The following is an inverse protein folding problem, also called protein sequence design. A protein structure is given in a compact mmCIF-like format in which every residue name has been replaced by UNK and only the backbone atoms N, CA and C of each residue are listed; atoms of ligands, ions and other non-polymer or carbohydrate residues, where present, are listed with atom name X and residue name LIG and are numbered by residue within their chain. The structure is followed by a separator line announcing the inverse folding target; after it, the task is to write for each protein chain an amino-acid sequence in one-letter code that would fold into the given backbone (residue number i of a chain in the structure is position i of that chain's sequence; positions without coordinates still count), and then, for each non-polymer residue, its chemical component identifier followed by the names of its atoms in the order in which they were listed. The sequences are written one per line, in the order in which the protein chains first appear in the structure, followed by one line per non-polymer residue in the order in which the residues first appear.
data_IF_855861057223
#
_entry.id   IF_855861057223
#
_cell.length_a   1.000
_cell.length_b   1.000
_cell.length_c   1.000
_cell.angle_alpha   90.00
_cell.angle_beta   90.00
_cell.angle_gamma   90.00
#
_symmetry.space_group_name_H-M   'P 1'
#
loop_
_entity.id
_entity.type
_entity.pdbx_description
1 polymer ?
#
# COMPACT_ATOMS: atom_id res chain seq x y z
N UNK A 1 -42.47 -32.74 -5.67
CA UNK A 1 -41.27 -32.80 -5.32
C UNK A 1 -40.77 -30.93 -6.10
N UNK A 2 -40.98 -29.68 -5.12
CA UNK A 2 -40.02 -29.82 -4.41
C UNK A 2 -38.63 -29.80 -4.72
N UNK A 3 -37.18 -28.64 -4.68
CA UNK A 3 -37.33 -27.21 -4.53
C UNK A 3 -36.79 -26.20 -5.18
N UNK A 4 -37.01 -25.56 -5.93
CA UNK A 4 -36.05 -24.69 -6.43
C UNK A 4 -35.14 -23.59 -5.75
N UNK A 5 -34.80 -23.87 -4.71
CA UNK A 5 -33.88 -22.19 -4.27
C UNK A 5 -32.16 -22.67 -4.56
N UNK A 6 -31.94 -21.40 -5.47
CA UNK A 6 -30.74 -21.13 -5.78
C UNK A 6 -30.75 -19.59 -6.29
N UNK A 7 -31.13 -18.64 -5.37
CA UNK A 7 -30.17 -17.38 -5.93
C UNK A 7 -30.11 -17.03 -4.18
N UNK A 8 -29.33 -16.87 -3.48
CA UNK A 8 -28.70 -16.45 -2.58
C UNK A 8 -27.55 -15.54 -3.47
N UNK A 9 -28.06 -14.05 -3.53
CA UNK A 9 -27.33 -12.88 -3.99
C UNK A 9 -25.72 -12.68 -3.50
N UNK A 10 -25.15 -13.84 -3.91
CA UNK A 10 -23.82 -13.36 -3.65
C UNK A 10 -23.10 -12.24 -4.58
N UNK A 11 -23.50 -10.85 -4.79
CA UNK A 11 -23.24 -9.84 -5.36
C UNK A 11 -21.79 -9.51 -4.40
N UNK A 12 -20.99 -10.34 -4.87
CA UNK A 12 -18.87 -10.11 -4.05
C UNK A 12 -18.88 -9.38 -5.24
N UNK A 13 -18.07 -8.45 -5.37
CA UNK A 13 -17.40 -7.47 -6.74
C UNK A 13 -16.18 -8.29 -6.88
N UNK A 14 -16.70 -9.54 -7.36
CA UNK A 14 -15.05 -10.22 -8.18
C UNK A 14 -14.31 -9.66 -8.92
N UNK A 15 -13.36 -8.76 -8.80
CA UNK A 15 -12.22 -7.82 -9.53
C UNK A 15 -11.24 -9.13 -9.85
N UNK A 16 -10.73 -8.69 -10.94
CA UNK A 16 -9.57 -8.98 -11.59
C UNK A 16 -8.24 -8.89 -10.43
N UNK A 17 -7.16 -9.63 -10.59
CA UNK A 17 -6.34 -9.49 -9.40
C UNK A 17 -5.76 -8.55 -9.23
N UNK A 18 -5.51 -7.83 -10.36
CA UNK A 18 -4.76 -6.34 -10.42
C UNK A 18 -5.47 -5.12 -9.96
N UNK A 19 -6.91 -5.16 -10.23
CA UNK A 19 -7.91 -4.19 -9.61
C UNK A 19 -8.24 -4.47 -8.46
N UNK A 20 -8.30 -5.91 -7.76
CA UNK A 20 -8.11 -6.03 -6.56
C UNK A 20 -7.05 -5.35 -5.71
N UNK A 21 -5.80 -5.93 -6.41
CA UNK A 21 -4.50 -4.60 -6.02
C UNK A 21 -4.33 -3.38 -5.95
N UNK A 22 -5.12 -2.58 -7.19
CA UNK A 22 -5.22 -1.70 -6.57
C UNK A 22 -6.23 -0.72 -5.84
N UNK A 23 -7.71 -1.15 -5.47
CA UNK A 23 -8.14 -1.09 -4.67
C UNK A 23 -7.69 -1.60 -3.12
N UNK A 24 -7.49 -2.56 -3.15
CA UNK A 24 -6.48 -2.58 -1.52
C UNK A 24 -5.23 -2.15 -1.36
N UNK A 25 -4.24 -1.30 -2.11
CA UNK A 25 -3.43 -0.50 -2.49
C UNK A 25 -3.93 1.00 -2.20
N UNK A 26 -5.61 1.42 -2.62
CA UNK A 26 -5.61 2.80 -2.34
C UNK A 26 -6.44 2.46 -1.02
N UNK A 27 -7.09 1.97 -0.07
CA UNK A 27 -7.17 1.27 0.87
C UNK A 27 -6.26 1.64 2.21
N UNK A 28 -5.17 0.57 1.68
CA UNK A 28 -3.81 0.60 2.15
C UNK A 28 -3.30 1.84 2.18
N UNK A 29 -3.40 2.29 1.48
CA UNK A 29 -2.49 3.95 1.36
C UNK A 29 -3.39 4.92 2.11
N UNK A 30 -4.81 5.28 2.03
CA UNK A 30 -5.65 5.82 2.50
C UNK A 30 -5.64 5.26 4.26
N UNK A 31 -5.41 4.51 4.69
CA UNK A 31 -5.15 4.09 5.98
C UNK A 31 -4.11 4.71 6.50
N UNK A 32 -2.74 4.27 6.04
CA UNK A 32 -1.71 4.28 6.13
C UNK A 32 -1.78 6.03 6.22
N UNK A 33 -1.87 6.77 5.07
CA UNK A 33 -1.98 8.40 5.14
C UNK A 33 -2.60 9.55 6.15
N UNK A 34 -3.79 8.71 6.88
CA UNK A 34 -4.85 8.92 8.31
C UNK A 34 -3.50 8.92 9.42
N UNK A 35 -2.48 7.31 9.48
CA UNK A 35 -1.59 7.17 10.52
C UNK A 35 -0.98 8.78 9.95
N UNK A 36 0.12 9.10 9.43
CA UNK A 36 1.08 9.77 8.66
C UNK A 36 0.83 11.57 9.17
N UNK A 37 -0.48 11.31 8.59
CA UNK A 37 -1.50 12.83 8.81
C UNK A 37 -1.70 13.06 10.89
N UNK A 38 -1.56 12.28 11.69
CA UNK A 38 -1.66 11.75 12.92
C UNK A 38 -0.36 11.87 13.64
N UNK A 39 0.78 11.09 13.28
CA UNK A 39 1.80 11.15 14.03
C UNK A 39 3.18 11.86 13.23
N UNK A 40 2.77 12.50 11.94
CA UNK A 40 4.05 12.98 11.07
C UNK A 40 3.76 13.20 9.71
N UNK A 41 2.74 15.06 9.77
CA UNK A 41 2.74 15.29 9.08
C UNK A 41 3.21 15.90 8.12
N UNK A 42 4.34 16.66 8.14
CA UNK A 42 4.82 16.72 7.28
C UNK A 42 5.68 16.03 6.12
N UNK A 43 6.31 14.59 6.19
CA UNK A 43 5.79 13.45 5.20
C UNK A 43 4.72 13.44 4.41
N UNK A 44 3.60 13.55 4.58
CA UNK A 44 2.65 14.19 3.34
C UNK A 44 2.86 15.79 2.55
N UNK A 45 2.69 16.87 3.30
CA UNK A 45 3.09 18.11 3.42
C UNK A 45 3.75 18.31 2.22
N UNK A 46 4.90 17.78 3.12
CA UNK A 46 6.74 18.20 2.35
C UNK A 46 6.94 17.15 1.81
N UNK A 47 7.32 16.31 2.34
CA UNK A 47 8.40 14.99 1.83
C UNK A 47 8.00 14.63 0.21
N UNK A 48 6.89 13.64 0.53
CA UNK A 48 5.96 12.74 -0.59
C UNK A 48 5.93 13.95 -1.95
N UNK A 49 5.05 14.73 -1.74
CA UNK A 49 5.26 15.88 -3.35
C UNK A 49 6.53 16.35 -3.58
N UNK A 50 7.68 16.60 -2.84
CA UNK A 50 8.79 17.35 -2.96
C UNK A 50 9.68 16.20 -3.87
N UNK A 51 9.15 14.68 -4.01
CA UNK A 51 9.87 13.64 -4.82
C UNK A 51 9.44 13.85 -6.29
N UNK A 52 8.84 15.14 -6.07
CA UNK A 52 8.07 15.16 -8.09
C UNK A 52 7.98 16.42 -8.40
N UNK A 53 8.97 17.79 -7.33
CA UNK A 53 9.62 19.05 -7.58
C UNK A 53 7.62 19.27 -7.44
N UNK A 54 7.05 19.19 -6.33
CA UNK A 54 5.60 19.95 -6.27
C UNK A 54 5.25 19.62 -4.71
N UNK A 55 4.28 20.59 -4.22
CA UNK A 55 3.90 21.28 -3.16
C UNK A 55 2.53 21.04 -2.76
N UNK A 56 2.29 20.86 -1.01
CA UNK A 56 1.14 20.96 -0.81
C UNK A 56 0.16 19.55 -0.07
N UNK A 57 0.18 19.39 0.96
CA UNK A 57 -0.45 18.08 1.55
C UNK A 57 -1.51 17.55 0.01
N UNK A 58 -2.42 18.58 -0.59
CA UNK A 58 -3.06 17.32 -1.55
C UNK A 58 -2.31 16.86 -2.35
N UNK A 59 -1.41 17.40 -3.24
CA UNK A 59 -0.16 16.61 -4.00
C UNK A 59 0.52 15.45 -3.46
N UNK A 60 1.02 15.81 -2.18
CA UNK A 60 1.21 14.82 -1.19
C UNK A 60 0.64 13.42 -1.28
N UNK A 61 -0.94 13.67 -0.54
CA UNK A 61 -1.93 12.28 -0.57
C UNK A 61 -2.01 12.11 -1.99
N UNK A 62 -2.22 12.46 -3.24
CA UNK A 62 -2.61 12.04 -4.64
C UNK A 62 -1.63 11.23 -4.84
N UNK A 63 -0.13 11.80 -4.69
CA UNK A 63 0.78 11.15 -4.91
C UNK A 63 1.07 9.97 -4.06
N UNK A 64 0.85 10.11 -2.66
CA UNK A 64 0.77 8.92 -2.33
C UNK A 64 -0.42 7.59 -2.60
N UNK A 65 -1.61 8.08 -2.92
CA UNK A 65 -2.42 6.86 -3.12
C UNK A 65 -1.84 6.29 -4.83
N UNK A 66 -1.82 6.98 -5.13
CA UNK A 66 -1.30 6.74 -6.62
C UNK A 66 0.17 5.80 -6.39
N UNK A 67 1.13 5.78 -5.45
CA UNK A 67 2.23 4.84 -5.02
C UNK A 67 1.15 3.29 -4.31
N UNK A 68 0.56 3.89 -3.72
CA UNK A 68 -0.25 2.57 -2.98
C UNK A 68 -0.63 1.39 -4.11
N UNK A 69 -1.76 2.50 -5.24
CA UNK A 69 -2.72 1.59 -5.98
C UNK A 69 -1.51 1.01 -6.82
N UNK A 70 -0.35 1.84 -7.56
CA UNK A 70 0.86 0.53 -7.97
C UNK A 70 1.43 -0.47 -7.45
N UNK A 71 2.12 -0.13 -6.29
CA UNK A 71 2.63 -1.08 -5.44
C UNK A 71 1.62 -2.00 -5.25
N UNK A 72 0.26 -1.83 -4.98
CA UNK A 72 -0.86 -2.74 -4.99
C UNK A 72 -1.05 -3.89 -5.80
N UNK A 73 -1.20 -3.25 -7.64
CA UNK A 73 -0.63 -3.72 -8.39
C UNK A 73 0.38 -4.74 -8.51
N UNK A 74 1.57 -4.35 -7.82
CA UNK A 74 3.14 -5.37 -8.06
C UNK A 74 2.55 -6.45 -6.71
N UNK A 75 2.15 -6.39 -5.78
CA UNK A 75 1.46 -7.20 -4.85
C UNK A 75 0.83 -8.54 -5.47
N UNK A 76 -0.16 -8.24 -6.32
CA UNK A 76 -0.93 -8.83 -7.10
C UNK A 76 -0.05 -9.77 -8.16
N UNK A 77 0.56 -9.42 -8.63
CA UNK A 77 1.31 -9.88 -9.49
C UNK A 77 1.82 -11.18 -8.53
N UNK A 78 3.00 -10.52 -7.77
CA UNK A 78 3.33 -11.75 -6.54
C UNK A 78 2.20 -12.74 -6.29
N UNK A 79 0.85 -12.31 -5.89
CA UNK A 79 0.34 -13.36 -5.57
C UNK A 79 -0.33 -14.65 -6.52
N UNK A 80 -0.22 -13.91 -7.97
CA UNK A 80 -0.44 -14.50 -9.07
C UNK A 80 0.81 -15.33 -9.55
N UNK A 81 1.82 -14.99 -9.25
CA UNK A 81 3.19 -15.49 -9.71
C UNK A 81 3.73 -17.15 -8.84
N UNK A 82 2.43 -17.32 -7.73
CA UNK A 82 2.62 -18.45 -7.05
C UNK A 82 3.67 -18.44 -5.94
N UNK A 83 4.29 -17.09 -5.75
CA UNK A 83 5.29 -17.06 -4.57
C UNK A 83 4.57 -17.00 -2.98
N UNK A 84 3.50 -16.73 -3.03
CA UNK A 84 2.82 -17.02 -1.86
C UNK A 84 2.09 -18.14 -1.59
N UNK A 85 2.46 -19.31 -2.61
CA UNK A 85 1.78 -21.09 -2.17
C UNK A 85 0.66 -20.67 -2.79
N UNK A 86 -0.44 -21.37 -1.41
CA UNK A 86 -2.00 -22.11 -1.43
C UNK A 86 -2.38 -20.56 -1.28
N UNK A 87 -3.57 -19.81 -1.73
CA UNK A 87 -3.93 -18.74 -1.42
C UNK A 87 -5.39 -18.40 0.12
N UNK A 88 -4.69 -19.43 1.15
CA UNK A 88 -5.78 -19.19 1.86
C UNK A 88 -5.95 -18.09 2.68
N UNK A 89 -6.69 -17.31 3.24
CA UNK A 89 -6.80 -16.19 3.90
C UNK A 89 -5.78 -15.91 4.87
N UNK A 90 -5.23 -16.68 5.61
CA UNK A 90 -3.93 -16.54 6.18
C UNK A 90 -2.60 -16.12 5.74
N UNK A 91 -2.79 -16.94 5.01
CA UNK A 91 -1.55 -16.30 3.74
C UNK A 91 -1.37 -15.14 3.23
N UNK A 92 -2.60 -14.96 2.52
CA UNK A 92 -2.80 -13.61 1.71
C UNK A 92 -2.53 -12.20 2.72
N UNK A 93 -3.11 -12.58 4.38
CA UNK A 93 -3.00 -11.74 5.18
C UNK A 93 -1.52 -11.53 5.48
N UNK A 94 -0.70 -12.47 5.60
CA UNK A 94 0.29 -12.60 5.80
C UNK A 94 1.44 -12.31 4.99
N UNK A 95 1.18 -12.10 3.69
CA UNK A 95 1.56 -11.89 2.36
C UNK A 95 1.61 -10.69 2.19
N UNK A 96 0.48 -9.86 2.45
CA UNK A 96 0.31 -8.50 2.45
C UNK A 96 1.55 -7.78 3.78
N UNK A 97 1.12 -8.03 4.90
CA UNK A 97 2.17 -7.73 6.03
C UNK A 97 3.59 -7.65 5.82
N UNK A 98 4.38 -8.86 5.00
CA UNK A 98 5.41 -8.89 4.15
C UNK A 98 5.57 -7.87 3.28
N UNK A 99 4.58 -7.38 2.70
CA UNK A 99 4.75 -7.22 1.48
C UNK A 99 4.64 -5.57 2.12
N UNK A 100 4.21 -5.12 3.14
CA UNK A 100 4.47 -3.68 3.72
C UNK A 100 5.90 -3.52 4.07
N UNK A 101 6.48 -4.56 5.33
CA UNK A 101 7.84 -4.32 5.36
C UNK A 101 9.06 -4.34 4.06
N UNK A 102 8.55 -4.91 3.09
CA UNK A 102 9.32 -4.98 1.95
C UNK A 102 9.30 -3.65 1.58
N UNK A 103 8.37 -2.69 1.31
CA UNK A 103 7.88 -1.38 0.78
C UNK A 103 8.64 -0.21 1.69
N UNK A 104 8.61 -0.92 3.26
CA UNK A 104 9.32 0.39 3.98
C UNK A 104 10.77 -0.06 3.65
N UNK A 105 11.22 -1.05 3.65
CA UNK A 105 12.44 -1.74 3.41
C UNK A 105 13.27 -0.53 2.09
N UNK A 106 12.75 -1.28 1.00
CA UNK A 106 12.93 -0.68 -0.38
C UNK A 106 12.70 0.88 -0.65
N UNK A 107 11.50 0.95 -0.68
CA UNK A 107 10.97 2.64 -1.43
C UNK A 107 11.33 3.59 -0.05
N UNK A 108 10.83 3.58 1.21
CA UNK A 108 10.87 4.29 2.02
C UNK A 108 12.93 4.04 3.17
N UNK A 109 12.89 3.46 3.47
CA UNK A 109 14.60 3.27 3.85
C UNK A 109 15.83 3.76 2.97
N UNK A 110 15.79 3.11 1.60
CA UNK A 110 16.19 3.37 0.57
C UNK A 110 15.88 4.05 -0.57
N UNK A 111 15.13 3.86 -1.35
CA UNK A 111 14.73 4.47 -2.53
C UNK A 111 14.43 6.47 -1.98
N UNK A 112 13.47 6.82 -1.24
CA UNK A 112 13.08 7.85 -0.68
C UNK A 112 13.97 9.16 -0.11
N UNK A 113 15.39 8.38 0.62
CA UNK A 113 15.87 9.12 0.86
C UNK A 113 17.13 9.83 -0.15
N UNK A 114 17.40 8.89 -0.99
CA UNK A 114 18.22 9.10 -2.16
C UNK A 114 17.45 10.58 -3.22
N UNK A 115 16.03 9.66 -3.22
CA UNK A 115 15.19 10.72 -4.55
C UNK A 115 15.21 12.19 -4.01
N UNK A 116 15.10 12.07 -2.90
CA UNK A 116 14.69 13.43 -2.02
C UNK A 116 15.81 14.49 -1.93
N UNK A 117 17.11 13.51 -1.91
CA UNK A 117 18.65 14.12 -1.68
C UNK A 117 19.04 14.55 -3.08
N UNK A 118 18.31 13.51 -4.49
CA UNK A 118 18.70 13.86 -6.00
C UNK A 118 17.66 15.49 -6.34
N UNK A 119 16.57 15.54 -5.73
CA UNK A 119 15.64 16.40 -6.09
C UNK A 119 16.08 18.03 -5.19
N UNK A 120 17.14 17.60 -4.48
CA UNK A 120 17.52 19.00 -3.17
C UNK A 120 16.67 19.37 -2.51
N UNK A 121 15.84 18.12 -1.68
CA UNK A 121 14.99 18.43 -0.67
C UNK A 121 15.62 18.61 0.48
N UNK A 122 15.56 20.35 1.02
CA UNK A 122 16.31 20.74 2.32
C UNK A 122 16.76 19.28 3.16
N UNK A 123 15.46 18.54 3.70
CA UNK A 123 15.07 18.04 4.84
C UNK A 123 15.19 16.60 4.57
N UNK A 124 16.29 16.11 3.82
CA UNK A 124 16.64 14.40 3.24
C UNK A 124 16.96 14.11 4.04
N UNK A 125 15.93 13.34 4.82
CA UNK A 125 16.58 12.26 5.65
C UNK A 125 17.76 11.58 5.48
N UNK A 126 19.14 11.17 6.31
CA UNK A 126 20.24 10.16 5.97
C UNK A 126 19.94 8.85 5.47
N UNK A 127 20.76 8.58 4.02
CA UNK A 127 20.77 6.95 3.53
C UNK A 127 21.37 6.13 4.33
N UNK A 128 20.84 4.96 5.21
CA UNK A 128 19.65 4.38 4.97
C UNK A 128 18.81 4.87 5.92
N UNK A 129 17.08 5.38 5.57
CA UNK A 129 16.68 5.87 6.49
C UNK A 129 15.87 4.74 7.56
N UNK A 130 15.96 3.92 7.95
CA UNK A 130 15.48 2.91 8.98
C UNK A 130 14.48 3.96 9.97
N UNK A 131 13.54 4.58 9.73
CA UNK A 131 12.75 5.05 10.48
C UNK A 131 11.71 4.17 11.09
N UNK A 132 11.77 3.71 12.33
CA UNK A 132 10.78 2.33 13.01
C UNK A 132 9.40 2.92 13.44
N UNK A 133 8.85 4.38 13.26
CA UNK A 133 7.41 4.34 13.10
C UNK A 133 7.03 4.74 11.82
N UNK A 134 7.69 4.47 11.08
CA UNK A 134 7.19 4.20 9.39
C UNK A 134 6.83 3.06 8.93
N UNK A 135 8.05 2.10 9.60
CA UNK A 135 7.84 0.14 9.79
C UNK A 135 6.05 0.54 10.22
N UNK A 136 5.61 0.86 10.87
CA UNK A 136 3.77 0.62 11.67
C UNK A 136 3.07 1.09 10.37
N UNK A 137 3.17 2.42 10.04
CA UNK A 137 2.62 2.63 8.65
C UNK A 137 2.53 1.63 7.54
N UNK A 138 3.90 1.52 7.40
CA UNK A 138 3.98 0.50 6.19
C UNK A 138 2.95 -1.40 6.59
N UNK A 139 3.24 -1.48 7.35
CA UNK A 139 2.57 -2.90 8.09
C UNK A 139 1.13 -2.34 8.13
N UNK A 140 0.74 -1.54 8.51
CA UNK A 140 -0.76 -1.40 8.67
C UNK A 140 -1.45 -0.97 6.80
N UNK A 141 -0.86 -0.76 5.90
CA UNK A 141 -0.58 -0.47 4.46
C UNK A 141 -0.86 -2.10 4.11
N UNK A 142 0.23 -2.73 4.02
CA UNK A 142 0.13 -4.49 3.86
C UNK A 142 -0.67 -4.68 4.44
N UNK A 143 -1.26 -5.18 5.62
CA UNK A 143 -2.59 -5.98 6.06
C UNK A 143 -3.82 -4.90 5.97
N UNK A 144 -3.88 -3.69 5.68
CA UNK A 144 -5.30 -3.23 4.92
C UNK A 144 -5.29 -3.82 3.86
N UNK A 145 -4.25 -3.52 2.39
CA UNK A 145 -4.09 -4.35 1.57
C UNK A 145 -4.45 -5.45 0.89
N UNK A 146 -3.39 -6.41 1.99
CA UNK A 146 -4.16 -7.87 2.24
C UNK A 146 -5.80 -8.40 2.28
N UNK A 147 -6.12 -7.88 3.40
CA UNK A 147 -7.36 -8.22 3.98
C UNK A 147 -8.86 -7.54 2.51
N UNK A 148 -8.42 -6.73 2.03
CA UNK A 148 -9.00 -5.93 0.75
C UNK A 148 -8.91 -6.85 0.13
N UNK A 149 -7.76 -7.32 -0.47
CA UNK A 149 -7.72 -8.21 -1.21
C UNK A 149 -8.17 -9.71 -1.34
N UNK A 150 -8.36 -10.34 -0.13
CA UNK A 150 -8.49 -11.85 0.04
C UNK A 150 -10.18 -10.98 -0.07
N UNK A 151 -11.27 -10.26 0.10
CA UNK A 151 -12.67 -9.82 0.46
C UNK A 151 -13.06 -9.59 -1.35
N UNK A 152 -12.08 -9.22 -2.17
CA UNK A 152 -12.82 -8.84 -3.24
C UNK A 152 -12.23 -9.60 -4.77
N UNK A 153 -11.48 -10.54 -4.55
CA UNK A 153 -10.60 -11.49 -4.95
C UNK A 153 -11.29 -13.07 -4.30
#
# INVERSE_FOLDING_TARGET
MSIQTDAVYERGVHLAAWQAGVVGGLVGAGVMAVLMVLMNPPVLTAAIPALYGVSGGIAGVTIHLAHGAVLGVAFAAVVQSGAVGDRTVGRLLGAGIVWGVLVWATMAALVMPVWLASVGFPMAPPFPNFAVPSLLWHVVYGGALGAVYVVVR
#
